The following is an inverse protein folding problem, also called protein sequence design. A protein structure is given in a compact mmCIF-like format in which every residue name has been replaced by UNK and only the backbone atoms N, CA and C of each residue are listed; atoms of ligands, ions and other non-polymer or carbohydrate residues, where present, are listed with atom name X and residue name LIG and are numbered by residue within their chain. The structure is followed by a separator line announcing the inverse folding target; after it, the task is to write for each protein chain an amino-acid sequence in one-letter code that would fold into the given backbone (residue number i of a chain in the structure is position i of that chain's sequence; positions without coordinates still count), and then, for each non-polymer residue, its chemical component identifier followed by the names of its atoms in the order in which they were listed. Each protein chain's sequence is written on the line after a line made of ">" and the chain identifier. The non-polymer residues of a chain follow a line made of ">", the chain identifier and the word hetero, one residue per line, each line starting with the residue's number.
data_IF_496894110175
#
_entry.id   IF_496894110175
#
_cell.length_a   1.000
_cell.length_b   1.000
_cell.length_c   1.000
_cell.angle_alpha   90.00
_cell.angle_beta   90.00
_cell.angle_gamma   90.00
#
_symmetry.space_group_name_H-M   'P 1'
#
loop_
_entity.id
_entity.type
_entity.pdbx_description
1 polymer ?
#
# COMPACT_ATOMS: atom_id res chain seq x y z
N UNK A 1 18.65 -31.79 -39.48
CA UNK A 1 18.43 -31.89 -38.34
C UNK A 1 19.08 -30.78 -37.08
N UNK A 2 20.02 -29.74 -37.47
CA UNK A 2 20.45 -28.60 -36.94
C UNK A 2 19.64 -27.46 -36.42
N UNK A 3 19.13 -26.93 -37.97
CA UNK A 3 18.06 -26.16 -38.27
C UNK A 3 16.42 -26.19 -36.63
N UNK A 4 16.40 -26.96 -36.72
CA UNK A 4 15.00 -27.42 -35.94
C UNK A 4 15.19 -27.32 -34.32
N UNK A 5 16.80 -28.19 -34.10
CA UNK A 5 17.41 -28.15 -32.77
C UNK A 5 17.94 -26.30 -32.21
N UNK A 6 18.02 -25.94 -33.43
CA UNK A 6 18.71 -24.62 -32.85
C UNK A 6 17.27 -23.14 -32.48
N UNK A 7 16.00 -23.92 -33.78
CA UNK A 7 14.96 -23.32 -33.42
C UNK A 7 14.40 -23.77 -31.96
N UNK A 8 14.29 -24.56 -31.60
CA UNK A 8 13.92 -25.16 -30.48
C UNK A 8 14.93 -24.75 -29.29
N UNK A 9 15.87 -24.65 -29.40
CA UNK A 9 16.93 -24.06 -28.63
C UNK A 9 16.75 -22.34 -28.32
N UNK A 10 16.16 -21.64 -29.29
CA UNK A 10 16.07 -20.35 -29.43
C UNK A 10 14.50 -19.90 -28.64
N UNK A 11 13.41 -20.61 -28.83
CA UNK A 11 11.96 -20.63 -28.25
C UNK A 11 12.35 -20.73 -26.82
N UNK A 12 13.00 -21.76 -26.22
CA UNK A 12 13.08 -22.23 -24.73
C UNK A 12 14.35 -21.37 -24.19
N UNK A 13 14.85 -20.62 -25.03
CA UNK A 13 15.46 -19.15 -24.48
C UNK A 13 14.89 -17.87 -24.24
N UNK A 14 14.31 -17.94 -25.23
CA UNK A 14 13.05 -16.97 -25.19
C UNK A 14 12.13 -16.85 -24.01
N UNK A 15 11.47 -18.21 -23.82
CA UNK A 15 10.53 -18.22 -22.93
C UNK A 15 11.05 -18.69 -21.85
N UNK A 16 12.46 -18.52 -20.98
CA UNK A 16 12.67 -18.00 -20.14
C UNK A 16 13.37 -16.83 -19.84
N UNK A 17 12.75 -16.03 -20.64
CA UNK A 17 12.86 -14.46 -20.49
C UNK A 17 11.35 -13.55 -20.73
N UNK A 18 10.45 -14.35 -20.52
CA UNK A 18 9.18 -13.61 -20.94
C UNK A 18 8.78 -14.00 -19.12
N UNK A 19 9.30 -13.42 -18.31
CA UNK A 19 8.78 -12.70 -16.95
C UNK A 19 7.31 -12.44 -17.01
N UNK A 20 6.80 -13.79 -17.02
CA UNK A 20 5.07 -13.67 -16.32
C UNK A 20 4.89 -12.77 -15.36
N UNK A 21 4.51 -11.55 -15.50
CA UNK A 21 4.20 -11.11 -14.43
C UNK A 21 2.58 -10.93 -14.08
N UNK A 22 2.80 -12.42 -13.63
CA UNK A 22 0.85 -12.86 -12.56
C UNK A 22 1.28 -11.72 -11.83
N UNK A 23 0.18 -10.56 -11.97
CA UNK A 23 -0.77 -9.63 -11.02
C UNK A 23 -1.26 -10.72 -10.22
N UNK A 24 -0.85 -10.94 -9.16
CA UNK A 24 -1.70 -11.85 -8.06
C UNK A 24 -2.95 -10.77 -7.68
N UNK A 25 -4.17 -10.67 -8.35
CA UNK A 25 -5.06 -9.63 -7.96
C UNK A 25 -5.64 -9.90 -6.50
N UNK A 26 -6.18 -8.86 -6.24
CA UNK A 26 -6.06 -9.13 -4.65
C UNK A 26 -7.03 -7.94 -4.40
N UNK A 27 -7.88 -7.92 -3.36
CA UNK A 27 -9.09 -6.64 -3.10
C UNK A 27 -7.92 -6.28 -1.92
N UNK A 28 -7.59 -4.88 -1.69
CA UNK A 28 -6.79 -3.96 -0.28
C UNK A 28 -8.44 -3.39 0.00
N UNK A 29 -7.76 -3.08 1.36
CA UNK A 29 -9.19 -2.76 2.23
C UNK A 29 -8.85 -1.86 3.28
N UNK A 30 -9.25 -0.54 3.69
CA UNK A 30 -8.58 0.42 5.01
C UNK A 30 -9.47 -0.16 6.02
N UNK A 31 -8.89 -0.30 7.24
CA UNK A 31 -9.89 -0.87 8.45
C UNK A 31 -9.21 0.26 9.47
N UNK A 32 -10.42 0.63 10.37
CA UNK A 32 -9.76 1.36 11.79
C UNK A 32 -10.02 2.93 12.24
N UNK A 33 -10.87 3.45 11.04
CA UNK A 33 -11.18 4.76 11.21
C UNK A 33 -12.82 4.50 11.45
N UNK A 34 -13.75 3.99 11.83
CA UNK A 34 -15.17 3.88 12.31
C UNK A 34 -15.03 3.02 13.76
N UNK A 35 -15.60 3.99 14.71
CA UNK A 35 -16.35 3.32 16.01
C UNK A 35 -16.94 2.41 15.86
N UNK A 36 -17.24 1.48 16.89
CA UNK A 36 -18.39 0.44 17.29
C UNK A 36 -19.64 1.28 17.32
N UNK A 37 -20.06 2.28 17.44
CA UNK A 37 -21.70 2.77 17.80
C UNK A 37 -22.04 3.65 16.42
N UNK A 38 -21.46 4.02 15.37
CA UNK A 38 -21.92 4.66 14.17
C UNK A 38 -21.89 3.97 12.49
N UNK A 39 -21.32 2.96 12.80
CA UNK A 39 -21.14 2.48 11.26
C UNK A 39 -20.82 0.68 11.18
N UNK A 40 -20.55 0.14 12.03
CA UNK A 40 -20.63 -1.55 12.26
C UNK A 40 -19.62 -1.43 11.56
N UNK A 41 -18.66 -0.89 11.86
CA UNK A 41 -17.45 -2.00 11.28
C UNK A 41 -16.63 -2.94 12.02
N UNK A 42 -16.20 -4.24 11.28
CA UNK A 42 -16.62 -5.45 12.15
C UNK A 42 -14.88 -5.27 12.69
N UNK A 43 -14.80 -6.10 13.40
CA UNK A 43 -13.15 -6.47 14.16
C UNK A 43 -12.25 -6.88 12.96
N UNK A 44 -11.08 -6.44 13.00
CA UNK A 44 -10.01 -6.86 12.41
C UNK A 44 -9.90 -8.00 12.14
N UNK A 45 -9.95 -9.33 13.12
CA UNK A 45 -10.29 -10.75 12.75
C UNK A 45 -11.29 -10.79 11.88
N UNK A 46 -12.69 -10.48 12.10
CA UNK A 46 -13.64 -11.11 10.80
C UNK A 46 -13.20 -10.55 9.79
N UNK A 47 -12.56 -9.20 9.79
CA UNK A 47 -12.28 -8.55 8.70
C UNK A 47 -11.05 -9.53 7.82
N UNK A 48 -10.37 -10.47 8.47
CA UNK A 48 -9.06 -11.15 7.97
C UNK A 48 -10.18 -12.49 7.68
N UNK A 49 -11.15 -13.06 8.75
CA UNK A 49 -11.75 -14.51 8.27
C UNK A 49 -12.31 -13.89 6.98
N UNK A 50 -13.12 -12.78 6.52
CA UNK A 50 -13.86 -13.30 5.06
C UNK A 50 -13.26 -13.65 3.87
N UNK A 51 -11.47 -13.73 4.05
CA UNK A 51 -10.98 -14.25 3.17
C UNK A 51 -11.44 -13.42 1.42
N UNK A 52 -11.79 -12.51 1.76
CA UNK A 52 -12.24 -11.67 0.59
C UNK A 52 -10.88 -10.78 0.34
N UNK A 53 -10.01 -10.21 1.04
CA UNK A 53 -8.97 -9.18 1.36
C UNK A 53 -7.91 -10.02 1.03
N UNK A 54 -6.79 -9.46 0.07
CA UNK A 54 -5.55 -9.82 0.14
C UNK A 54 -4.29 -8.64 0.91
N UNK A 55 -4.58 -7.68 1.25
CA UNK A 55 -4.22 -6.56 2.00
C UNK A 55 -4.98 -5.83 2.79
N UNK A 56 -5.39 -5.42 4.26
CA UNK A 56 -5.62 -4.78 5.23
C UNK A 56 -4.57 -3.94 5.39
N UNK A 57 -5.13 -2.28 5.19
CA UNK A 57 -4.42 -1.07 5.23
C UNK A 57 -4.82 -0.94 7.14
N UNK A 58 -4.25 -0.95 8.22
CA UNK A 58 -4.40 -0.68 9.86
C UNK A 58 -4.28 0.72 9.54
N UNK A 59 -5.32 1.90 9.46
CA UNK A 59 -4.96 3.44 9.77
C UNK A 59 -5.90 3.48 10.79
N UNK A 60 -5.55 4.65 11.53
CA UNK A 60 -4.20 5.68 11.51
C UNK A 60 -3.27 6.13 12.03
N UNK A 61 -2.30 6.30 11.41
CA UNK A 61 -0.98 6.69 12.54
C UNK A 61 -1.50 8.40 12.85
N UNK A 62 -2.20 8.99 13.94
CA UNK A 62 -2.61 10.41 14.07
C UNK A 62 -1.34 11.13 14.40
N UNK A 63 -0.41 11.03 14.58
CA UNK A 63 0.54 11.82 15.13
C UNK A 63 1.61 11.28 14.55
N UNK A 64 2.85 12.24 14.41
CA UNK A 64 4.28 11.73 13.93
C UNK A 64 5.05 12.96 13.85
N UNK A 65 6.80 12.64 13.80
CA UNK A 65 7.43 14.02 13.78
C UNK A 65 7.58 15.17 14.47
N UNK A 66 8.30 15.86 14.57
CA UNK A 66 8.54 17.12 15.18
C UNK A 66 8.94 17.01 16.87
N UNK A 67 9.53 15.72 17.12
CA UNK A 67 9.76 15.04 18.80
C UNK A 67 8.79 14.70 19.29
N UNK A 68 7.74 14.52 18.91
CA UNK A 68 6.41 14.26 19.42
C UNK A 68 6.56 12.55 19.22
N UNK A 69 5.82 11.65 20.18
CA UNK A 69 5.86 10.05 19.72
C UNK A 69 4.45 9.94 19.05
N UNK A 70 4.70 9.07 18.42
CA UNK A 70 3.71 8.32 17.08
C UNK A 70 2.99 7.78 18.31
N UNK A 71 1.50 8.84 17.58
CA UNK A 71 0.21 8.02 18.10
C UNK A 71 -0.42 7.25 16.80
N UNK A 72 -0.85 6.06 17.27
CA UNK A 72 -2.29 5.52 16.60
C UNK A 72 -3.48 5.61 17.10
N UNK A 73 -4.04 6.17 16.40
CA UNK A 73 -5.59 6.50 16.10
C UNK A 73 -6.84 5.53 15.43
N UNK A 74 -6.97 4.14 16.06
CA UNK A 74 -8.28 3.49 15.33
C UNK A 74 -9.23 3.28 16.11
N UNK A 75 -9.89 5.14 16.24
CA UNK A 75 -11.45 5.31 16.06
C UNK A 75 -12.00 4.43 17.77
N UNK A 76 -11.12 4.57 18.48
CA UNK A 76 -11.67 3.42 20.08
C UNK A 76 -11.39 1.83 19.67
N UNK A 77 -10.91 0.92 18.78
CA UNK A 77 -10.72 -0.32 18.47
C UNK A 77 -9.64 -0.71 19.24
N UNK A 78 -8.53 -0.08 20.23
CA UNK A 78 -8.01 -0.05 21.30
C UNK A 78 -8.65 0.18 22.55
N UNK A 79 -8.86 -0.34 23.89
CA UNK A 79 -8.29 0.03 25.19
C UNK A 79 -7.84 -1.21 25.91
N UNK A 80 -7.46 -1.05 27.24
CA UNK A 80 -6.65 0.35 27.08
C UNK A 80 -5.55 0.92 26.83
N UNK A 81 -5.36 1.36 26.08
CA UNK A 81 -4.54 2.58 25.69
C UNK A 81 -3.05 2.31 25.90
N UNK A 82 -2.56 1.25 25.47
CA UNK A 82 -1.11 0.53 25.37
C UNK A 82 -0.59 0.82 24.39
N UNK A 83 -0.19 2.43 24.17
CA UNK A 83 0.62 2.70 23.32
C UNK A 83 2.24 2.15 22.96
N UNK A 84 2.21 1.64 21.82
CA UNK A 84 3.36 1.24 21.25
C UNK A 84 4.53 2.32 20.31
N UNK A 85 5.07 2.60 21.47
CA UNK A 85 6.33 4.20 21.00
C UNK A 85 7.12 3.73 20.09
N UNK A 86 6.76 4.56 18.94
CA UNK A 86 7.99 4.57 17.92
C UNK A 86 8.81 5.74 17.90
N UNK A 87 9.93 6.18 17.26
CA UNK A 87 9.73 7.25 17.23
C UNK A 87 10.23 7.46 15.83
N UNK A 88 10.30 8.38 14.91
CA UNK A 88 10.57 8.65 13.78
C UNK A 88 10.77 9.86 13.34
N UNK A 89 12.24 10.60 13.29
CA UNK A 89 12.55 11.99 13.07
C UNK A 89 11.80 12.12 12.18
N UNK A 90 11.61 13.62 11.66
CA UNK A 90 11.05 14.08 10.06
C UNK A 90 9.87 14.97 10.45
N UNK A 91 10.26 16.07 9.85
CA UNK A 91 9.60 17.10 9.57
C UNK A 91 8.96 17.42 7.96
N UNK A 92 8.06 17.72 7.62
CA UNK A 92 8.02 18.05 6.30
C UNK A 92 7.39 16.94 5.23
N UNK A 93 6.53 17.33 4.01
CA UNK A 93 6.35 16.17 3.24
C UNK A 93 7.12 15.45 1.83
N UNK A 94 8.07 16.23 2.13
CA UNK A 94 9.49 16.15 1.41
C UNK A 94 10.79 15.12 2.01
N UNK A 95 9.89 14.00 3.17
CA UNK A 95 10.57 12.89 3.69
C UNK A 95 9.60 11.85 3.56
N UNK A 96 8.98 11.49 2.82
CA UNK A 96 8.10 10.39 2.64
C UNK A 96 8.87 9.33 1.84
N UNK A 97 9.58 9.84 0.99
CA UNK A 97 10.37 8.98 0.29
C UNK A 97 11.91 8.03 1.08
N UNK A 98 11.99 9.18 2.09
CA UNK A 98 13.29 8.86 2.87
C UNK A 98 12.88 8.13 3.78
N UNK A 99 11.68 8.20 4.22
CA UNK A 99 11.12 7.75 5.56
C UNK A 99 10.93 5.98 4.99
N UNK A 100 9.99 6.20 3.86
CA UNK A 100 9.66 4.59 3.01
C UNK A 100 11.46 3.93 2.51
N UNK A 101 12.30 4.73 2.31
CA UNK A 101 13.66 3.85 2.41
C UNK A 101 14.53 3.32 3.49
N UNK A 102 14.43 4.34 4.48
CA UNK A 102 15.04 3.80 5.62
C UNK A 102 13.96 2.69 6.65
N UNK A 103 12.55 2.70 5.90
CA UNK A 103 11.20 1.11 6.30
C UNK A 103 11.88 0.35 5.83
N UNK A 104 11.98 0.25 4.77
CA UNK A 104 12.46 -0.57 3.53
C UNK A 104 13.89 -1.14 3.86
N UNK A 105 14.71 -0.52 4.39
CA UNK A 105 16.01 -0.98 5.06
C UNK A 105 15.99 -2.15 6.06
N UNK A 106 14.86 -1.64 6.76
CA UNK A 106 14.46 -3.01 7.99
C UNK A 106 14.39 -4.58 7.64
N UNK A 107 14.13 -4.75 5.93
CA UNK A 107 14.20 -5.82 5.48
C UNK A 107 14.96 -6.32 5.36
N UNK A 108 16.37 -5.71 5.38
CA UNK A 108 17.76 -6.84 5.28
C UNK A 108 17.96 -7.22 6.45
N UNK A 109 17.52 -6.53 7.69
CA UNK A 109 17.94 -6.86 9.08
C UNK A 109 16.74 -8.04 9.88
N UNK A 110 15.47 -7.71 9.18
CA UNK A 110 14.30 -8.93 9.65
C UNK A 110 14.24 -10.17 8.95
N UNK A 111 13.65 -10.84 9.54
CA UNK A 111 13.38 -12.21 8.70
C UNK A 111 11.95 -11.92 7.82
N UNK A 112 11.91 -10.93 8.33
CA UNK A 112 10.14 -10.72 6.87
C UNK A 112 10.47 -9.77 6.21
N UNK A 113 9.89 -9.63 5.00
CA UNK A 113 10.13 -8.86 4.00
C UNK A 113 9.16 -7.16 4.71
N UNK A 114 9.26 -6.27 4.29
CA UNK A 114 8.40 -5.26 4.71
C UNK A 114 8.13 -4.99 3.27
N UNK A 115 6.89 -4.69 2.89
CA UNK A 115 6.15 -4.01 2.50
C UNK A 115 5.93 -2.63 2.37
N UNK A 116 6.17 -1.72 1.19
CA UNK A 116 5.37 -0.52 1.73
C UNK A 116 4.48 0.41 0.50
N UNK A 117 3.36 0.49 0.86
CA UNK A 117 2.09 0.98 0.00
C UNK A 117 2.22 2.57 0.43
N UNK A 118 1.94 3.09 -1.06
CA UNK A 118 1.26 4.47 -1.04
C UNK A 118 -0.02 4.91 -1.76
N UNK A 119 -1.36 6.03 -1.29
CA UNK A 119 -2.27 5.95 -1.99
C UNK A 119 -2.67 7.36 -2.14
N UNK A 120 -2.08 7.77 -3.65
CA UNK A 120 -2.28 9.24 -4.35
C UNK A 120 -3.35 9.02 -4.65
N UNK A 121 -4.06 10.43 -4.71
CA UNK A 121 -5.43 10.91 -5.98
C UNK A 121 -4.98 10.40 -7.23
N UNK A 122 -6.02 10.46 -7.90
CA UNK A 122 -6.26 10.12 -9.81
C UNK A 122 -5.35 10.82 -9.99
N UNK A 123 -5.15 12.35 -10.30
CA UNK A 123 -4.82 13.41 -10.49
C UNK A 123 -2.95 12.83 -11.11
N UNK A 124 -2.77 12.82 -12.17
CA UNK A 124 -1.21 12.55 -12.40
C UNK A 124 -0.10 13.53 -13.14
N UNK A 125 0.67 14.00 -12.26
CA UNK A 125 1.01 13.35 -11.15
C UNK A 125 0.22 13.82 -10.07
N UNK A 126 0.45 13.22 -9.17
CA UNK A 126 -0.65 13.25 -7.70
C UNK A 126 0.59 14.71 -7.05
N UNK A 127 -0.16 15.66 -6.76
CA UNK A 127 0.00 17.13 -6.41
C UNK A 127 1.24 16.83 -4.98
N UNK A 128 1.23 16.15 -3.85
CA UNK A 128 1.90 15.22 -2.73
C UNK A 128 2.91 14.29 -2.74
N UNK A 129 2.15 13.25 -3.83
CA UNK A 129 2.64 11.93 -3.92
C UNK A 129 3.70 11.56 -5.03
N UNK A 130 3.56 12.61 -5.82
CA UNK A 130 3.91 12.06 -7.01
C UNK A 130 5.34 12.36 -7.64
N UNK A 131 6.38 13.23 -6.90
CA UNK A 131 7.72 12.86 -6.59
C UNK A 131 8.22 11.32 -5.76
N UNK A 132 7.12 11.49 -4.96
CA UNK A 132 7.24 9.77 -3.94
C UNK A 132 7.30 8.89 -4.86
N UNK A 133 6.12 8.79 -5.92
CA UNK A 133 5.92 7.33 -6.74
C UNK A 133 6.94 7.26 -7.23
N UNK A 134 7.26 8.18 -7.79
CA UNK A 134 9.17 8.48 -9.01
C UNK A 134 10.40 7.66 -8.29
N UNK A 135 10.33 7.25 -7.21
CA UNK A 135 11.52 6.65 -6.57
C UNK A 135 11.46 5.18 -6.36
N UNK A 136 10.86 4.69 -6.80
CA UNK A 136 10.56 3.18 -7.21
C UNK A 136 10.45 2.56 -5.75
N UNK A 137 10.54 3.17 -5.04
CA UNK A 137 10.68 2.27 -3.38
C UNK A 137 8.89 1.43 -3.07
N UNK A 138 7.77 1.87 -3.47
CA UNK A 138 6.54 1.51 -3.14
C UNK A 138 6.56 0.00 -3.91
N UNK A 139 5.74 -1.00 -2.89
CA UNK A 139 5.72 -2.19 -3.38
C UNK A 139 4.22 -2.20 -4.30
N UNK A 140 2.96 -1.32 -3.93
CA UNK A 140 1.91 -1.43 -3.50
C UNK A 140 1.44 0.43 -3.95
N UNK A 141 0.99 0.35 -5.30
CA UNK A 141 -0.26 2.30 -5.48
C UNK A 141 -1.65 1.93 -5.48
N UNK A 142 -2.23 2.46 -4.42
CA UNK A 142 -3.74 2.57 -4.49
C UNK A 142 -4.44 3.92 -4.86
N UNK A 143 -4.50 4.06 -6.05
CA UNK A 143 -5.27 5.21 -6.52
C UNK A 143 -6.78 5.83 -6.10
N UNK A 144 -6.83 7.32 -5.34
CA UNK A 144 -8.09 7.40 -5.06
C UNK A 144 -8.89 7.96 -6.15
N UNK A 145 -9.85 6.89 -6.80
CA UNK A 145 -10.55 7.52 -7.66
C UNK A 145 -11.73 7.95 -7.38
N UNK A 146 -11.61 8.53 -6.10
CA UNK A 146 -12.91 9.07 -5.72
C UNK A 146 -12.47 10.58 -5.11
N UNK A 147 -13.78 11.55 -5.05
CA UNK A 147 -13.76 12.92 -4.49
C UNK A 147 -12.54 13.75 -5.21
N UNK A 148 -12.54 13.37 -5.87
CA UNK A 148 -11.73 14.59 -7.06
C UNK A 148 -12.21 15.03 -8.36
N UNK A 149 -12.77 15.88 -8.06
CA UNK A 149 -13.46 16.63 -9.49
C UNK A 149 -12.59 17.69 -9.64
N UNK A 150 -12.65 17.98 -11.43
CA UNK A 150 -13.18 17.49 -12.44
C UNK A 150 -12.66 16.34 -13.18
N UNK A 151 -11.11 16.05 -12.50
CA UNK A 151 -10.06 14.76 -13.43
C UNK A 151 -10.23 13.60 -13.03
N UNK A 152 -11.46 12.82 -11.80
CA UNK A 152 -10.91 12.06 -11.25
C UNK A 152 -12.29 11.56 -10.80
N UNK A 153 -13.06 12.02 -10.83
CA UNK A 153 -14.69 11.12 -10.79
C UNK A 153 -14.89 9.76 -11.46
N UNK A 154 -14.50 8.71 -10.70
CA UNK A 154 -14.73 7.61 -11.55
C UNK A 154 -16.37 7.20 -11.43
N UNK A 155 -17.31 8.33 -12.26
CA UNK A 155 -18.69 7.66 -12.62
C UNK A 155 -18.54 6.54 -13.30
N UNK A 156 -19.21 5.72 -12.05
CA UNK A 156 -19.52 3.93 -12.50
C UNK A 156 -20.62 4.13 -13.05
N UNK A 157 -20.68 4.15 -14.07
CA UNK A 157 -22.18 4.13 -15.24
C UNK A 157 -22.25 2.51 -15.37
N UNK A 158 -22.58 2.10 -14.19
CA UNK A 158 -23.50 0.68 -13.97
C UNK A 158 -24.15 0.47 -15.37
N UNK A 159 -24.19 0.80 -16.38
CA UNK A 159 -25.05 0.64 -17.68
C UNK A 159 -25.25 -0.89 -17.38
N UNK A 160 -26.78 -0.81 -16.68
CA UNK A 160 -27.51 -2.09 -16.84
C UNK A 160 -28.23 -2.72 -18.20
#
# INVERSE_FOLDING_TARGET
>A
MGLLANLLLACLLTSSLIQISKAQGGISIYWGKNGSDYYDEKSLAETGETGLYSIVNVGSVSQFGNGLDIEIYLSNHCTPDTFNYFNLFGDDTDYLDYLARYLKGYSEQGAKPIYLSIAPQCPYPDDYLGDDIGTGVFDYVWVQFYQTYPYCNATCEYNT
#
